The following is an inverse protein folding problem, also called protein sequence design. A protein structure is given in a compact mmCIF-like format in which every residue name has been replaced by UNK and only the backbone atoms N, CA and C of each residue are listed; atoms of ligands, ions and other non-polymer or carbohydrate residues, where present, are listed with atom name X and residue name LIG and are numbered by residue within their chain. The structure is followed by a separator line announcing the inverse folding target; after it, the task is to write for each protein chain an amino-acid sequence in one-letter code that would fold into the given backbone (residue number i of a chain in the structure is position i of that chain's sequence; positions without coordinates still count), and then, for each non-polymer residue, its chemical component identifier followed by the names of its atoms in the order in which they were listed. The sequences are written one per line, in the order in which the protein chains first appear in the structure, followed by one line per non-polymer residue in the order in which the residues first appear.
data_IF_421026183904
#
_entry.id   IF_421026183904
#
_cell.length_a   1.000
_cell.length_b   1.000
_cell.length_c   1.000
_cell.angle_alpha   90.00
_cell.angle_beta   90.00
_cell.angle_gamma   90.00
#
_symmetry.space_group_name_H-M   'P 1'
#
loop_
_entity.id
_entity.type
_entity.pdbx_description
1 polymer ?
#
# COMPACT_ATOMS: atom_id res chain seq x y z
N UNK A 1 -43.15 37.48 68.10
CA UNK A 1 -42.11 37.93 67.34
C UNK A 1 -41.05 36.70 66.33
N UNK A 2 -41.53 36.78 65.53
CA UNK A 2 -41.18 35.22 64.33
C UNK A 2 -40.24 36.01 63.42
N UNK A 3 -39.32 35.95 62.87
CA UNK A 3 -38.02 36.43 62.74
C UNK A 3 -38.30 35.97 60.47
N UNK A 4 -39.03 37.20 59.87
CA UNK A 4 -38.44 36.74 58.54
C UNK A 4 -37.64 35.69 57.73
N UNK A 5 -38.65 34.74 57.51
CA UNK A 5 -38.11 33.74 56.29
C UNK A 5 -38.08 34.22 54.42
N UNK A 6 -37.98 35.40 54.66
CA UNK A 6 -38.38 35.74 53.06
C UNK A 6 -37.46 36.54 52.49
N UNK A 7 -36.27 35.99 52.48
CA UNK A 7 -34.65 36.70 51.64
C UNK A 7 -33.95 35.36 51.11
N UNK A 8 -34.50 34.62 51.00
CA UNK A 8 -33.26 33.58 50.08
C UNK A 8 -33.58 32.64 48.98
N UNK A 9 -34.52 33.34 48.12
CA UNK A 9 -35.36 33.04 46.86
C UNK A 9 -34.39 33.35 45.34
N UNK A 10 -33.48 34.48 45.65
CA UNK A 10 -32.76 34.96 45.15
C UNK A 10 -31.56 34.27 44.46
N UNK A 11 -30.84 33.59 45.66
CA UNK A 11 -29.84 33.10 45.69
C UNK A 11 -29.56 31.13 44.40
N UNK A 12 -30.97 30.63 45.08
CA UNK A 12 -31.21 29.92 44.06
C UNK A 12 -31.32 29.78 42.74
N UNK A 13 -31.76 31.17 41.93
CA UNK A 13 -32.02 31.53 40.65
C UNK A 13 -30.66 31.49 40.18
N UNK A 14 -29.65 32.58 40.71
CA UNK A 14 -28.27 32.64 39.76
C UNK A 14 -27.21 31.00 40.05
N UNK A 15 -28.03 29.88 40.87
CA UNK A 15 -27.25 28.74 40.51
C UNK A 15 -27.70 28.17 39.97
N UNK A 16 -28.90 28.41 39.26
CA UNK A 16 -29.82 27.49 38.56
C UNK A 16 -29.12 27.77 37.13
N UNK A 17 -28.91 29.06 36.51
CA UNK A 17 -28.80 29.38 35.56
C UNK A 17 -27.33 29.21 35.44
N UNK A 18 -26.39 29.29 36.10
CA UNK A 18 -24.66 28.96 36.18
C UNK A 18 -24.41 27.12 35.50
N UNK A 19 -25.33 26.80 36.62
CA UNK A 19 -25.35 25.58 36.21
C UNK A 19 -25.90 24.86 34.75
N UNK A 20 -26.83 25.50 34.54
CA UNK A 20 -26.95 25.28 32.68
C UNK A 20 -25.97 25.83 31.83
N UNK A 21 -25.14 26.79 32.10
CA UNK A 21 -24.24 27.25 31.27
C UNK A 21 -22.76 26.34 31.52
N UNK A 22 -22.65 25.84 32.39
CA UNK A 22 -21.71 24.88 32.29
C UNK A 22 -22.12 23.29 32.08
N UNK A 23 -23.76 23.17 31.91
CA UNK A 23 -23.90 21.69 31.68
C UNK A 23 -23.91 21.81 29.67
N UNK A 24 -24.15 23.06 29.05
CA UNK A 24 -24.35 23.56 28.17
C UNK A 24 -23.19 23.79 27.29
N UNK A 25 -22.08 24.57 27.90
CA UNK A 25 -20.99 24.48 27.55
C UNK A 25 -20.29 23.10 27.20
N UNK A 26 -20.28 22.11 28.73
CA UNK A 26 -19.70 20.76 28.58
C UNK A 26 -20.23 19.90 27.41
N UNK A 27 -21.39 19.75 27.40
CA UNK A 27 -22.16 18.99 25.98
C UNK A 27 -21.33 19.71 25.31
N UNK A 28 -21.10 20.83 24.53
CA UNK A 28 -20.68 21.41 23.31
C UNK A 28 -19.34 20.68 23.40
N UNK A 29 -18.64 20.50 23.96
CA UNK A 29 -17.30 20.65 24.28
C UNK A 29 -17.42 18.75 24.17
N UNK A 30 -18.30 17.88 24.48
CA UNK A 30 -18.52 16.51 24.43
C UNK A 30 -18.53 16.44 23.00
N UNK A 31 -19.55 17.16 22.64
CA UNK A 31 -20.11 16.78 21.08
C UNK A 31 -18.80 17.24 20.56
N UNK A 32 -17.71 18.39 20.67
CA UNK A 32 -16.91 18.38 19.77
C UNK A 32 -15.82 17.01 19.71
N UNK A 33 -15.78 16.77 20.76
CA UNK A 33 -14.68 15.82 20.96
C UNK A 33 -15.23 14.49 20.34
N UNK A 34 -16.66 14.07 20.50
CA UNK A 34 -17.31 12.93 19.63
C UNK A 34 -17.05 12.85 18.13
N UNK A 35 -17.69 13.72 18.04
CA UNK A 35 -17.25 14.31 15.97
C UNK A 35 -15.84 14.14 15.55
N UNK A 36 -14.53 14.74 16.17
CA UNK A 36 -13.16 14.60 15.90
C UNK A 36 -12.76 13.45 16.12
N UNK A 37 -13.32 12.33 17.21
CA UNK A 37 -13.08 11.00 17.85
C UNK A 37 -13.46 10.26 16.48
N UNK A 38 -15.01 10.47 16.06
CA UNK A 38 -15.36 9.80 15.15
C UNK A 38 -14.85 9.68 13.71
N UNK A 39 -14.84 11.12 13.44
CA UNK A 39 -13.82 10.98 12.47
C UNK A 39 -12.59 10.48 11.92
N UNK A 40 -11.47 10.32 12.67
CA UNK A 40 -10.30 9.82 13.17
C UNK A 40 -10.70 8.08 13.30
N UNK A 41 -11.80 8.24 13.90
CA UNK A 41 -11.95 6.67 14.20
C UNK A 41 -12.52 5.70 12.75
N UNK A 42 -13.08 6.42 11.96
CA UNK A 42 -13.56 6.32 10.92
C UNK A 42 -12.60 5.41 9.83
N UNK A 43 -11.41 6.30 9.65
CA UNK A 43 -10.42 5.65 8.46
C UNK A 43 -9.88 4.52 8.80
N UNK A 44 -9.10 4.53 10.36
CA UNK A 44 -8.49 3.27 11.19
C UNK A 44 -9.48 2.18 11.27
N UNK A 45 -10.72 2.48 11.61
CA UNK A 45 -11.76 1.29 11.10
C UNK A 45 -12.34 0.33 10.49
N UNK A 46 -12.06 1.41 9.01
CA UNK A 46 -12.11 0.58 8.01
C UNK A 46 -10.88 -0.47 7.67
N UNK A 47 -10.43 0.00 8.13
CA UNK A 47 -8.69 -0.80 7.54
C UNK A 47 -8.58 -1.89 8.88
N UNK A 48 -9.12 -1.91 10.20
CA UNK A 48 -9.27 -2.74 11.01
C UNK A 48 -10.27 -3.89 10.47
N UNK A 49 -11.44 -3.62 10.22
CA UNK A 49 -12.73 -4.74 9.71
C UNK A 49 -12.49 -5.48 8.34
N UNK A 50 -11.61 -4.53 7.51
CA UNK A 50 -10.49 -5.00 6.59
C UNK A 50 -9.37 -6.36 6.44
N UNK A 51 -8.71 -5.71 7.39
CA UNK A 51 -7.47 -6.78 8.19
C UNK A 51 -8.51 -7.90 8.82
N UNK A 52 -9.62 -7.71 9.88
CA UNK A 52 -9.86 -8.81 10.51
C UNK A 52 -11.05 -9.67 9.64
N UNK A 53 -11.24 -9.24 8.66
CA UNK A 53 -11.96 -10.23 7.61
C UNK A 53 -11.16 -10.92 7.05
N UNK A 54 -10.31 -9.75 6.36
CA UNK A 54 -8.98 -11.21 6.13
C UNK A 54 -8.76 -12.17 6.47
N UNK A 55 -8.24 -12.31 7.93
CA UNK A 55 -7.85 -13.02 8.85
C UNK A 55 -9.09 -14.40 9.05
N UNK A 56 -9.96 -13.50 9.24
CA UNK A 56 -11.35 -14.37 9.42
C UNK A 56 -10.95 -15.43 8.12
N UNK A 57 -11.30 -15.26 6.96
CA UNK A 57 -11.51 -15.57 5.56
C UNK A 57 -10.66 -16.55 5.44
N UNK A 58 -9.02 -16.29 5.98
CA UNK A 58 -7.66 -17.46 5.55
C UNK A 58 -8.08 -18.60 6.54
N UNK A 59 -8.44 -18.44 7.99
CA UNK A 59 -8.67 -19.34 8.52
C UNK A 59 -9.80 -20.50 8.78
N UNK A 60 -10.90 -19.92 7.60
CA UNK A 60 -11.85 -20.91 7.50
C UNK A 60 -12.03 -21.34 6.05
N UNK A 61 -11.37 -22.63 5.88
CA UNK A 61 -11.31 -23.51 4.69
C UNK A 61 -12.87 -23.18 3.82
N UNK A 62 -13.93 -23.74 4.60
CA UNK A 62 -14.87 -23.59 3.74
C UNK A 62 -15.68 -22.19 3.09
N UNK A 63 -14.75 -20.99 3.86
CA UNK A 63 -15.10 -19.60 3.96
C UNK A 63 -14.39 -19.53 2.67
N UNK A 64 -13.21 -19.67 2.25
CA UNK A 64 -12.33 -19.24 1.00
C UNK A 64 -13.18 -19.37 -0.20
N UNK A 65 -14.07 -19.95 -0.43
CA UNK A 65 -14.33 -20.24 -1.90
C UNK A 65 -15.32 -19.30 -1.31
N UNK A 66 -16.34 -19.03 -0.15
CA UNK A 66 -17.53 -18.60 -0.36
C UNK A 66 -16.97 -16.69 -0.16
N UNK A 67 -16.24 -16.42 0.73
CA UNK A 67 -15.75 -15.12 1.13
C UNK A 67 -14.26 -14.73 0.51
N UNK A 68 -14.09 -14.99 -0.89
CA UNK A 68 -13.02 -14.80 -1.41
C UNK A 68 -14.11 -13.65 -2.35
N UNK A 69 -15.68 -13.85 -2.14
CA UNK A 69 -16.54 -12.82 -2.90
C UNK A 69 -16.69 -11.90 -1.85
N UNK A 70 -16.50 -11.98 -0.72
CA UNK A 70 -17.09 -10.90 0.75
C UNK A 70 -16.27 -10.20 1.10
N UNK A 71 -14.59 -10.61 0.87
CA UNK A 71 -13.65 -9.59 1.42
C UNK A 71 -14.00 -8.21 1.33
N UNK A 72 -14.77 -7.52 2.44
CA UNK A 72 -15.23 -5.74 2.31
C UNK A 72 -14.08 -5.29 2.88
N UNK A 73 -13.48 -5.05 1.82
CA UNK A 73 -12.33 -3.63 1.71
C UNK A 73 -13.21 -2.64 0.88
N UNK A 74 -13.12 -1.68 1.07
CA UNK A 74 -13.23 -0.57 0.23
C UNK A 74 -11.96 0.02 0.40
N UNK A 75 -11.77 0.42 -1.33
CA UNK A 75 -10.75 1.25 -1.59
C UNK A 75 -10.40 2.41 -1.14
N UNK A 76 -9.48 2.78 0.00
CA UNK A 76 -9.66 4.30 0.52
C UNK A 76 -8.85 5.35 -1.03
N UNK A 77 -10.15 6.71 -0.67
CA UNK A 77 -9.68 7.61 -1.71
C UNK A 77 -8.74 8.45 -0.97
N UNK A 78 -7.76 8.74 -1.57
CA UNK A 78 -6.42 9.99 -1.12
C UNK A 78 -6.45 10.79 -2.16
N UNK A 79 -5.94 11.96 -1.70
CA UNK A 79 -5.60 12.68 -2.57
C UNK A 79 -4.68 13.86 -1.96
N UNK A 80 -3.41 13.78 -2.95
CA UNK A 80 -2.27 14.17 -2.35
C UNK A 80 -2.55 16.04 -2.88
N UNK A 81 -2.85 16.86 -1.77
CA UNK A 81 -2.88 17.74 -2.36
C UNK A 81 -1.87 18.72 -2.64
N UNK A 82 -1.95 20.20 -3.45
CA UNK A 82 -0.98 21.13 -3.73
C UNK A 82 -0.24 21.71 -2.47
N UNK A 83 -0.53 21.88 -1.53
CA UNK A 83 -0.11 22.19 -0.61
C UNK A 83 1.12 21.01 0.44
N UNK A 84 0.94 19.75 0.09
CA UNK A 84 1.75 18.77 0.71
C UNK A 84 3.28 18.96 0.12
N UNK A 85 4.21 19.06 0.90
CA UNK A 85 5.41 18.79 0.51
C UNK A 85 5.96 17.18 -0.28
N UNK A 86 6.87 17.59 -1.23
CA UNK A 86 7.27 15.85 -1.46
C UNK A 86 7.71 15.07 -0.57
N UNK A 87 8.09 15.13 0.91
CA UNK A 87 8.11 14.25 1.50
C UNK A 87 6.59 13.61 2.06
N UNK A 88 5.77 14.61 2.63
CA UNK A 88 4.12 14.05 3.16
C UNK A 88 3.65 13.36 1.81
N UNK A 89 3.67 14.07 0.74
CA UNK A 89 3.01 12.88 -0.52
C UNK A 89 3.86 11.75 -0.54
N UNK A 90 5.30 11.59 -0.56
CA UNK A 90 5.89 10.05 -0.53
C UNK A 90 5.60 9.08 0.71
N UNK A 91 5.23 9.99 2.09
CA UNK A 91 4.98 9.05 3.08
C UNK A 91 3.42 8.68 2.88
N UNK A 92 2.33 9.76 2.63
CA UNK A 92 1.51 9.21 2.27
C UNK A 92 1.22 7.97 1.21
N UNK A 93 1.84 7.88 -0.23
CA UNK A 93 2.00 6.50 -0.60
C UNK A 93 2.76 5.48 0.13
N UNK A 94 3.63 5.77 0.42
CA UNK A 94 4.39 4.66 1.11
C UNK A 94 3.29 3.98 2.53
N UNK A 95 2.84 4.88 3.67
CA UNK A 95 2.24 4.16 4.32
C UNK A 95 0.66 3.66 3.55
N UNK A 96 0.80 3.99 2.53
CA UNK A 96 -1.14 2.97 2.10
C UNK A 96 -0.47 1.87 1.71
N UNK A 97 0.77 1.68 0.70
CA UNK A 97 1.53 0.36 -0.05
C UNK A 97 1.63 -0.64 1.36
N UNK A 98 2.35 0.11 2.55
CA UNK A 98 2.19 -0.81 4.44
C UNK A 98 0.82 -1.04 4.79
N UNK A 99 0.18 -0.49 4.57
CA UNK A 99 -1.40 -0.65 4.98
C UNK A 99 -2.11 -1.66 4.12
N UNK A 100 -2.04 -1.49 3.13
CA UNK A 100 -2.53 -2.45 1.68
C UNK A 100 -2.08 -3.76 2.31
N UNK A 101 -0.35 -3.95 2.33
CA UNK A 101 0.30 -5.30 2.87
C UNK A 101 -0.15 -5.73 3.96
N UNK A 102 0.00 -4.97 5.13
CA UNK A 102 -0.34 -5.54 6.58
C UNK A 102 -1.91 -6.02 6.73
N UNK A 103 -3.00 -5.17 6.23
CA UNK A 103 -4.35 -5.74 6.06
C UNK A 103 -4.25 -6.79 5.64
N UNK A 104 -3.56 -7.29 4.68
CA UNK A 104 -3.60 -8.88 3.67
C UNK A 104 -2.86 -9.45 4.50
N UNK A 105 -2.15 -9.59 5.99
CA UNK A 105 -1.61 -10.48 6.61
C UNK A 105 -0.13 -10.71 6.16
N UNK A 106 0.10 -9.80 5.40
CA UNK A 106 1.78 -9.65 4.96
C UNK A 106 2.20 -10.74 4.25
N UNK A 107 1.32 -11.14 3.22
CA UNK A 107 1.33 -12.51 2.30
C UNK A 107 1.76 -13.54 3.37
N UNK A 108 1.64 -13.68 4.54
CA UNK A 108 1.59 -15.15 5.06
C UNK A 108 0.60 -15.89 4.89
N UNK A 109 -0.45 -15.51 4.79
CA UNK A 109 -2.00 -15.55 4.90
C UNK A 109 -1.80 -16.27 3.23
N UNK A 110 -2.56 -17.69 3.24
CA UNK A 110 -3.22 -18.92 2.75
C UNK A 110 -4.70 -17.96 2.32
N UNK A 111 -5.15 -17.04 2.07
CA UNK A 111 -6.23 -16.28 1.70
C UNK A 111 -7.14 -16.72 0.71
N UNK A 112 -6.66 -17.44 -0.46
CA UNK A 112 -7.61 -17.65 -1.50
C UNK A 112 -7.51 -19.60 -2.34
N UNK A 113 -8.09 -19.70 -2.62
CA UNK A 113 -8.99 -21.08 -3.04
C UNK A 113 -7.68 -21.92 -3.91
N UNK A 114 -7.61 -23.69 -3.94
CA UNK A 114 -6.56 -24.27 -4.53
C UNK A 114 -6.08 -23.92 -6.12
N UNK A 115 -6.94 -22.83 -6.55
CA UNK A 115 -7.08 -23.08 -7.84
C UNK A 115 -5.94 -21.88 -8.29
N UNK A 116 -5.21 -22.36 -9.58
CA UNK A 116 -4.18 -21.37 -10.43
C UNK A 116 -4.88 -20.19 -10.81
N UNK A 117 -4.87 -19.29 -9.82
CA UNK A 117 -5.55 -17.82 -10.41
C UNK A 117 -4.88 -16.57 -9.65
N UNK A 118 -4.46 -15.41 -10.11
CA UNK A 118 -3.80 -14.23 -9.95
C UNK A 118 -5.20 -13.48 -9.13
N UNK A 119 -5.73 -13.04 -8.00
CA UNK A 119 -6.16 -12.31 -6.89
C UNK A 119 -5.69 -10.54 -6.85
N UNK A 120 -6.36 -9.50 -7.50
CA UNK A 120 -6.02 -8.73 -7.23
C UNK A 120 -7.07 -7.61 -6.56
N UNK A 121 -6.30 -6.80 -5.73
CA UNK A 121 -7.67 -6.14 -4.74
C UNK A 121 -7.02 -4.42 -4.68
N UNK A 122 -8.00 -3.64 -4.92
CA UNK A 122 -7.19 -2.26 -4.97
C UNK A 122 -7.74 -1.88 -3.67
N UNK A 123 -6.74 -1.61 -3.03
CA UNK A 123 -6.20 -0.96 -1.56
C UNK A 123 -6.88 0.65 -1.38
N UNK A 124 -5.89 1.29 -2.01
CA UNK A 124 -6.35 2.50 -2.39
C UNK A 124 -6.33 2.85 -3.90
N UNK A 125 -6.64 4.71 -4.24
CA UNK A 125 -7.02 5.08 -5.37
C UNK A 125 -6.15 6.21 -4.87
N UNK A 126 -5.14 6.71 -4.90
CA UNK A 126 -3.99 8.65 -5.18
C UNK A 126 -4.54 9.02 -6.22
N UNK A 127 -5.20 10.38 -5.95
CA UNK A 127 -4.97 11.25 -6.86
C UNK A 127 -4.25 12.33 -6.48
N UNK A 128 -2.88 12.48 -7.69
CA UNK A 128 -2.01 13.03 -7.44
C UNK A 128 -2.24 14.63 -7.61
N UNK A 129 -2.83 15.53 -7.14
CA UNK A 129 -3.33 16.99 -6.93
C UNK A 129 -2.10 18.09 -7.05
N UNK A 130 -1.41 17.10 -6.77
CA UNK A 130 0.21 18.16 -6.57
C UNK A 130 0.88 19.26 -7.59
N UNK A 131 1.45 19.92 -7.42
CA UNK A 131 1.86 20.75 -8.66
C UNK A 131 3.15 20.80 -9.17
N UNK A 132 3.92 19.66 -8.77
CA UNK A 132 5.05 19.39 -9.07
C UNK A 132 5.30 17.52 -8.81
N UNK A 133 6.04 16.66 -10.00
CA UNK A 133 5.90 15.33 -9.68
C UNK A 133 6.30 15.06 -8.39
N UNK A 134 5.81 14.07 -7.87
CA UNK A 134 6.46 12.96 -6.94
C UNK A 134 7.24 11.90 -7.16
N UNK A 135 8.81 13.01 -6.76
CA UNK A 135 9.86 11.73 -7.10
C UNK A 135 10.63 11.45 -5.91
N UNK A 136 11.47 10.16 -6.44
CA UNK A 136 11.68 9.80 -5.75
C UNK A 136 11.62 8.94 -4.38
N UNK A 137 9.97 7.84 -4.46
CA UNK A 137 9.50 7.15 -3.72
C UNK A 137 10.24 6.09 -3.80
N UNK A 138 10.77 5.27 -4.77
CA UNK A 138 11.77 3.86 -4.51
C UNK A 138 13.02 4.70 -3.38
N UNK A 139 13.29 5.15 -3.34
CA UNK A 139 14.34 6.08 -2.63
C UNK A 139 13.87 6.00 -1.58
N UNK A 140 12.83 6.80 -0.91
CA UNK A 140 11.93 6.89 0.44
C UNK A 140 11.68 5.46 0.69
N UNK A 141 11.18 4.73 0.55
CA UNK A 141 11.17 3.24 0.24
C UNK A 141 12.12 2.62 1.11
N UNK A 142 13.05 2.66 0.30
CA UNK A 142 14.01 1.91 0.94
C UNK A 142 15.01 2.38 2.51
N UNK A 143 14.61 4.32 2.41
CA UNK A 143 15.54 4.75 4.01
C UNK A 143 14.32 5.32 4.66
N UNK A 144 13.20 5.25 4.46
CA UNK A 144 12.37 5.68 5.44
C UNK A 144 11.49 4.66 6.69
N UNK A 145 11.76 5.04 7.41
CA UNK A 145 10.81 4.16 8.49
C UNK A 145 9.62 3.70 8.40
N UNK A 146 9.00 2.46 8.12
CA UNK A 146 7.24 2.19 8.37
C UNK A 146 7.06 2.63 9.96
N UNK A 147 5.33 2.80 9.56
CA UNK A 147 4.62 2.96 11.04
C UNK A 147 4.55 1.99 12.05
N UNK A 148 5.16 1.16 11.99
CA UNK A 148 5.31 0.02 12.73
C UNK A 148 6.37 0.03 13.73
N UNK A 149 6.09 -1.12 14.81
CA UNK A 149 7.35 -0.19 16.18
C UNK A 149 8.84 -0.76 16.13
N UNK A 150 9.04 -1.01 15.16
CA UNK A 150 11.04 -1.76 15.08
C UNK A 150 11.54 -0.66 14.23
N UNK A 151 11.64 0.15 13.99
CA UNK A 151 12.23 1.02 12.86
C UNK A 151 12.33 0.41 11.09
N UNK A 152 11.71 -1.02 11.16
CA UNK A 152 11.81 -1.04 9.66
C UNK A 152 11.69 -0.53 8.58
N UNK A 153 12.85 -0.25 7.47
CA UNK A 153 12.18 0.66 6.73
C UNK A 153 10.65 0.57 5.82
N UNK A 154 9.86 0.87 4.95
CA UNK A 154 8.94 0.46 3.90
C UNK A 154 9.49 -0.45 3.11
N UNK A 155 10.14 -0.85 2.89
CA UNK A 155 11.33 -1.13 1.72
C UNK A 155 11.07 -2.63 2.58
N UNK A 156 11.65 -2.91 3.96
CA UNK A 156 11.98 -3.94 4.34
C UNK A 156 10.71 -4.61 5.08
N UNK A 157 9.68 -3.72 5.17
CA UNK A 157 8.63 -4.50 5.68
C UNK A 157 7.50 -4.94 4.70
N UNK A 158 7.55 -4.31 3.36
CA UNK A 158 7.18 -4.36 2.25
C UNK A 158 7.74 -6.20 1.44
N UNK A 159 8.56 -6.38 1.90
CA UNK A 159 9.62 -7.31 1.98
C UNK A 159 8.69 -8.82 2.08
N UNK A 160 9.20 -9.73 1.59
CA UNK A 160 8.08 -11.21 1.11
C UNK A 160 9.01 -11.96 1.84
N UNK A 161 9.92 -11.93 3.05
CA UNK A 161 10.47 -13.02 3.10
C UNK A 161 11.89 -12.43 4.33
N UNK A 162 11.86 -13.03 5.20
CA UNK A 162 12.86 -12.59 6.19
C UNK A 162 14.04 -13.39 5.16
N UNK A 163 14.41 -12.93 3.98
CA UNK A 163 15.98 -13.52 3.03
C UNK A 163 17.08 -12.97 4.10
N UNK A 164 18.34 -13.60 4.68
CA UNK A 164 19.02 -12.73 5.06
C UNK A 164 19.69 -12.28 3.85
N UNK A 165 19.66 -12.26 2.93
CA UNK A 165 20.10 -12.25 1.40
C UNK A 165 19.28 -10.42 1.38
N UNK A 166 17.81 -10.33 1.71
CA UNK A 166 17.91 -9.23 1.07
C UNK A 166 18.28 -7.59 2.00
N UNK A 167 18.96 -7.82 2.72
CA UNK A 167 19.75 -6.70 3.09
C UNK A 167 21.18 -6.41 2.49
N UNK A 168 22.43 -7.73 1.92
CA UNK A 168 22.73 -7.74 0.40
C UNK A 168 22.46 -7.18 -0.55
N UNK A 169 21.16 -7.27 -0.65
CA UNK A 169 20.63 -6.75 -2.02
C UNK A 169 20.77 -5.85 -1.87
N UNK A 170 20.27 -4.66 -0.69
CA UNK A 170 20.04 -3.43 -0.62
C UNK A 170 21.36 -2.59 -0.15
N UNK A 171 22.64 -3.36 0.09
CA UNK A 171 23.71 -3.09 0.46
C UNK A 171 24.17 -2.78 -1.48
N UNK A 172 24.45 -3.66 -1.86
CA UNK A 172 24.58 -3.74 -3.36
C UNK A 172 24.34 -3.19 -4.67
N UNK A 173 23.31 -1.99 -4.20
CA UNK A 173 22.71 -0.94 -5.56
C UNK A 173 24.46 -0.06 -4.87
N UNK A 174 24.55 -0.03 -6.45
CA UNK A 174 25.46 1.09 -7.20
C UNK A 174 24.81 2.61 -7.13
N UNK A 175 25.32 3.44 -7.23
CA UNK A 175 25.13 5.05 -7.04
C UNK A 175 24.06 5.42 -8.51
N UNK A 176 24.44 4.48 -9.51
CA UNK A 176 23.12 4.91 -10.80
C UNK A 176 22.10 4.11 -10.47
N UNK A 177 22.09 2.80 -10.03
CA UNK A 177 20.43 2.16 -9.54
C UNK A 177 19.95 3.08 -8.30
N UNK A 178 20.78 3.89 -7.78
CA UNK A 178 20.50 4.65 -6.53
C UNK A 178 19.95 6.32 -7.29
N UNK A 179 20.74 6.43 -7.89
CA UNK A 179 20.11 8.25 -8.81
C UNK A 179 19.17 7.77 -9.62
N UNK A 180 19.06 6.44 -10.23
CA UNK A 180 17.67 5.83 -11.04
C UNK A 180 16.13 6.27 -10.02
N UNK A 181 16.88 5.46 -8.99
CA UNK A 181 15.48 5.53 -7.94
C UNK A 181 15.29 7.02 -7.39
N UNK A 182 16.13 7.78 -7.29
CA UNK A 182 15.69 9.11 -6.66
C UNK A 182 14.96 9.95 -8.31
N UNK A 183 15.25 9.98 -9.46
CA UNK A 183 14.74 10.69 -10.26
C UNK A 183 13.57 9.60 -11.05
N UNK A 184 12.50 8.42 -10.58
CA UNK A 184 11.04 8.10 -10.54
C UNK A 184 10.04 9.26 -10.04
N UNK A 185 9.84 9.06 -11.12
CA UNK A 185 8.24 10.65 -11.22
C UNK A 185 7.20 9.87 -11.47
N UNK A 186 6.43 10.22 -10.68
CA UNK A 186 5.20 10.01 -10.53
C UNK A 186 4.33 11.43 -10.66
N UNK A 187 3.65 11.02 -11.96
CA UNK A 187 3.03 12.56 -12.92
C UNK A 187 1.66 13.16 -12.19
N UNK A 188 2.12 14.52 -11.93
CA UNK A 188 0.53 15.09 -11.49
C UNK A 188 -0.76 15.25 -12.13
N UNK A 189 -1.61 15.20 -11.65
CA UNK A 189 -2.90 14.73 -12.65
C UNK A 189 -3.46 13.29 -12.92
N UNK A 190 -2.67 12.60 -12.56
CA UNK A 190 -2.78 11.23 -12.28
C UNK A 190 -3.28 10.75 -11.30
N UNK A 191 -3.95 9.68 -11.46
CA UNK A 191 -4.87 8.84 -10.25
C UNK A 191 -3.69 7.41 -10.27
N UNK A 192 -3.35 7.29 -8.84
CA UNK A 192 -2.41 5.74 -9.18
C UNK A 192 -3.38 4.71 -8.04
N UNK A 193 -3.27 4.22 -8.44
CA UNK A 193 -3.74 2.52 -7.38
C UNK A 193 -2.65 1.85 -6.61
N UNK A 194 -3.17 1.76 -5.53
CA UNK A 194 -2.08 0.33 -4.50
C UNK A 194 -3.20 -1.01 -4.56
N UNK A 195 -2.45 -1.49 -4.86
CA UNK A 195 -3.05 -2.93 -5.19
C UNK A 195 -2.23 -3.80 -4.58
N UNK A 196 -3.14 -4.60 -3.76
CA UNK A 196 -2.68 -6.22 -3.78
C UNK A 196 -2.55 -7.06 -4.62
N UNK A 197 -1.78 -7.57 -4.76
CA UNK A 197 -1.77 -9.06 -5.89
C UNK A 197 -1.25 -10.01 -4.97
N UNK A 198 -1.93 -11.07 -5.35
CA UNK A 198 -2.16 -12.49 -4.84
C UNK A 198 -2.11 -13.59 -6.05
N UNK A 199 -1.05 -14.07 -6.04
CA UNK A 199 -0.87 -15.72 -7.10
C UNK A 199 -1.30 -16.58 -6.60
N UNK A 200 -1.78 -17.52 -7.00
CA UNK A 200 -1.69 -19.24 -6.91
C UNK A 200 -1.51 -19.97 -7.45
N UNK A 201 -1.32 -21.42 -7.62
CA UNK A 201 -0.49 -21.90 -8.56
C UNK A 201 -0.09 -21.91 -9.97
N UNK A 202 0.43 -20.33 -9.92
CA UNK A 202 0.77 -19.79 -11.08
C UNK A 202 2.76 -19.93 -10.98
N UNK A 203 3.46 -20.51 -11.63
CA UNK A 203 4.35 -20.73 -11.88
C UNK A 203 5.11 -19.53 -11.69
N UNK A 204 6.09 -19.95 -10.99
CA UNK A 204 7.32 -18.35 -11.04
C UNK A 204 7.57 -18.09 -12.56
N UNK A 205 7.95 -18.90 -13.59
CA UNK A 205 7.63 -18.18 -14.87
C UNK A 205 6.97 -17.59 -15.46
N UNK A 206 5.68 -18.26 -15.46
CA UNK A 206 4.56 -17.65 -15.59
C UNK A 206 4.26 -16.03 -15.12
N UNK A 207 4.55 -16.05 -13.82
CA UNK A 207 4.25 -14.99 -12.91
C UNK A 207 5.54 -14.19 -13.51
N UNK A 208 6.76 -14.19 -13.86
CA UNK A 208 7.98 -13.14 -14.63
C UNK A 208 7.41 -13.25 -15.97
N UNK A 209 6.92 -13.71 -16.84
CA UNK A 209 6.07 -13.50 -17.80
C UNK A 209 5.01 -12.25 -17.90
N UNK A 210 3.82 -12.49 -16.59
CA UNK A 210 3.44 -11.53 -16.33
C UNK A 210 4.00 -10.27 -16.19
N UNK A 211 4.73 -9.85 -15.73
CA UNK A 211 5.69 -8.67 -15.02
C UNK A 211 6.51 -8.34 -16.25
N UNK A 212 6.98 -9.27 -17.52
CA UNK A 212 8.43 -9.14 -18.21
C UNK A 212 7.82 -8.67 -19.60
N UNK A 213 6.45 -9.02 -20.03
CA UNK A 213 5.78 -8.82 -20.87
C UNK A 213 6.17 -6.80 -21.32
N UNK A 214 6.58 -6.34 -22.27
CA UNK A 214 7.18 -4.47 -22.52
C UNK A 214 5.82 -4.01 -22.70
N UNK A 215 4.73 -4.48 -22.13
CA UNK A 215 3.11 -3.92 -22.15
C UNK A 215 2.53 -3.69 -21.09
N UNK A 216 3.46 -3.64 -19.85
CA UNK A 216 3.20 -3.20 -18.81
C UNK A 216 3.63 -1.93 -18.34
N UNK A 217 2.50 -0.69 -18.36
CA UNK A 217 2.74 0.48 -17.86
C UNK A 217 3.51 0.22 -16.73
N UNK A 218 5.06 0.70 -16.43
CA UNK A 218 5.81 0.99 -15.66
C UNK A 218 5.06 1.27 -14.10
N UNK A 219 4.82 0.36 -13.04
CA UNK A 219 4.64 0.49 -12.22
C UNK A 219 5.59 0.08 -10.90
N UNK A 220 5.63 0.35 -9.73
CA UNK A 220 6.62 0.15 -8.70
C UNK A 220 6.23 -1.12 -7.99
N UNK A 221 6.38 -2.28 -8.07
CA UNK A 221 6.11 -3.56 -7.07
C UNK A 221 7.16 -3.15 -6.15
N UNK A 222 6.08 -3.80 -5.17
CA UNK A 222 6.97 -4.01 -3.85
C UNK A 222 6.07 -4.91 -2.64
N UNK A 223 7.11 -6.33 -2.58
CA UNK A 223 6.24 -7.13 -1.68
C UNK A 223 6.05 -8.23 -2.71
N UNK A 224 5.88 -9.16 -2.35
CA UNK A 224 5.84 -10.88 -3.24
C UNK A 224 6.12 -11.93 -2.51
N UNK A 225 5.44 -12.06 -1.37
CA UNK A 225 5.71 -13.45 -0.52
C UNK A 225 5.62 -14.67 -1.89
N UNK A 226 6.62 -15.80 -1.60
CA UNK A 226 6.62 -17.05 -1.90
C UNK A 226 6.70 -17.82 -0.69
N UNK A 227 5.55 -18.65 0.05
CA UNK A 227 5.81 -19.19 1.33
C UNK A 227 7.36 -19.68 1.31
N UNK A 228 7.93 -19.82 2.36
CA UNK A 228 9.05 -20.40 2.74
C UNK A 228 10.31 -19.34 2.47
N UNK A 229 10.63 -18.39 3.24
CA UNK A 229 11.84 -18.26 3.56
C UNK A 229 13.14 -17.47 2.45
N UNK A 230 12.92 -17.22 1.10
CA UNK A 230 13.97 -15.96 0.75
C UNK A 230 12.87 -15.17 -0.50
N UNK A 231 13.70 -13.87 -0.85
CA UNK A 231 13.40 -13.05 -0.90
C UNK A 231 13.05 -12.47 -2.23
N UNK A 232 11.29 -12.31 -2.34
CA UNK A 232 11.19 -11.36 -3.69
C UNK A 232 11.43 -9.58 -3.77
N UNK A 233 12.40 -9.72 -3.86
CA UNK A 233 12.51 -7.76 -4.65
C UNK A 233 12.61 -8.26 -5.68
N UNK A 234 12.00 -8.12 -7.04
CA UNK A 234 12.06 -8.45 -8.83
C UNK A 234 10.38 -7.90 -8.59
N UNK A 235 10.05 -6.33 -9.40
CA UNK A 235 10.09 -6.58 -10.66
C UNK A 235 10.71 -6.87 -11.85
N UNK A 236 10.41 -6.34 -13.16
CA UNK A 236 11.52 -6.64 -14.10
C UNK A 236 11.67 -5.01 -14.57
N UNK A 237 13.01 -4.14 -14.89
CA UNK A 237 13.43 -3.64 -16.13
C UNK A 237 14.56 -3.98 -16.65
N UNK A 238 14.43 -4.41 -18.06
CA UNK A 238 15.12 -4.01 -18.99
C UNK A 238 15.55 -2.50 -18.69
N UNK A 239 16.51 -2.41 -18.52
CA UNK A 239 17.70 -0.95 -19.13
C UNK A 239 18.23 -1.55 -20.17
N UNK A 240 17.99 -1.05 -20.94
CA UNK A 240 18.56 -0.13 -22.56
C UNK A 240 18.94 1.27 -22.47
N UNK A 241 20.05 1.30 -21.38
CA UNK A 241 20.43 2.74 -22.09
C UNK A 241 21.53 3.37 -22.70
N UNK A 242 21.21 4.11 -23.72
CA UNK A 242 21.83 4.44 -24.70
C UNK A 242 22.95 5.01 -24.39
N UNK A 243 24.13 4.33 -24.03
CA UNK A 243 25.52 4.68 -23.86
C UNK A 243 26.27 4.51 -24.82
N UNK A 244 26.91 5.55 -25.33
CA UNK A 244 28.31 5.30 -26.55
C UNK A 244 29.02 4.39 -26.13
N UNK A 245 28.95 3.37 -26.22
CA UNK A 245 29.71 2.02 -26.47
C UNK A 245 29.75 1.17 -25.33
N UNK A 246 28.30 0.33 -25.82
CA UNK A 246 28.44 -1.22 -25.33
C UNK A 246 27.53 -2.14 -26.34
N UNK A 247 28.36 -3.30 -26.29
CA UNK A 247 27.91 -3.93 -27.57
C UNK A 247 26.19 -4.90 -26.69
N UNK A 248 25.23 -4.68 -26.78
CA UNK A 248 24.06 -6.04 -26.69
C UNK A 248 23.47 -5.96 -27.64
N UNK A 249 23.00 -6.66 -28.64
CA UNK A 249 22.33 -6.94 -29.38
C UNK A 249 21.10 -7.81 -29.12
N UNK A 250 19.99 -7.19 -28.32
CA UNK A 250 19.28 -7.84 -28.23
C UNK A 250 17.75 -6.78 -29.58
N UNK A 251 17.41 -7.58 -30.67
CA UNK A 251 16.20 -6.77 -31.21
C UNK A 251 15.36 -6.84 -30.80
N UNK A 252 14.70 -5.57 -30.34
CA UNK A 252 13.26 -4.92 -29.64
C UNK A 252 13.19 -3.35 -30.45
N UNK A 253 12.49 -3.05 -31.20
CA UNK A 253 11.93 -1.61 -31.58
C UNK A 253 11.73 -1.04 -30.42
N UNK A 254 12.13 0.21 -29.40
CA UNK A 254 11.45 0.92 -29.05
C UNK A 254 11.07 2.23 -29.88
N UNK A 255 9.62 2.24 -29.97
CA UNK A 255 8.94 3.25 -30.26
C UNK A 255 8.54 4.28 -29.06
N UNK A 256 8.93 5.52 -28.84
CA UNK A 256 8.88 6.40 -28.25
C UNK A 256 7.82 6.63 -27.34
N UNK A 257 7.49 6.74 -26.65
CA UNK A 257 6.66 7.60 -25.59
C UNK A 257 7.05 7.83 -24.53
N UNK A 258 6.85 9.15 -23.73
CA UNK A 258 8.00 10.04 -22.69
C UNK A 258 7.79 9.11 -21.25
N UNK A 259 8.50 8.63 -20.76
CA UNK A 259 8.59 9.44 -19.55
C UNK A 259 8.39 8.66 -18.46
N UNK A 260 8.59 7.31 -18.13
CA UNK A 260 8.29 6.46 -16.72
C UNK A 260 9.24 5.43 -16.66
N UNK A 261 10.14 5.35 -15.64
CA UNK A 261 10.87 4.47 -14.93
C UNK A 261 10.04 3.59 -14.05
N UNK A 262 9.61 3.09 -14.18
CA UNK A 262 9.05 1.35 -13.56
C UNK A 262 10.38 1.01 -12.88
N UNK A 263 10.68 1.45 -11.32
CA UNK A 263 11.88 0.82 -11.32
C UNK A 263 12.43 -0.60 -10.89
N UNK A 264 12.77 -1.52 -11.19
CA UNK A 264 13.04 -2.67 -11.23
C UNK A 264 14.66 -3.36 -10.70
N UNK A 265 15.23 -3.76 -9.33
CA UNK A 265 16.82 -3.93 -9.14
C UNK A 265 16.37 -5.37 -9.76
N UNK A 266 17.26 -5.60 -10.78
CA UNK A 266 17.69 -7.26 -10.79
C UNK A 266 18.34 -7.79 -9.82
N UNK A 267 17.21 -9.23 -10.04
CA UNK A 267 18.44 -10.29 -9.53
C UNK A 267 18.19 -11.59 -10.06
N UNK A 268 18.91 -12.47 -10.22
CA UNK A 268 19.09 -13.56 -11.19
C UNK A 268 18.33 -14.68 -11.17
N UNK A 269 17.76 -14.58 -12.32
CA UNK A 269 16.52 -16.35 -12.37
C UNK A 269 16.16 -17.64 -11.14
N UNK A 270 17.93 -17.46 -10.95
CA UNK A 270 18.49 -18.81 -9.72
C UNK A 270 17.53 -18.43 -8.62
N UNK A 271 17.51 -17.19 -7.63
CA UNK A 271 16.55 -17.14 -6.58
C UNK A 271 15.13 -17.46 -6.53
N UNK A 272 14.50 -16.87 -8.17
CA UNK A 272 13.64 -17.28 -8.41
C UNK A 272 12.64 -19.14 -8.56
N UNK A 273 13.92 -19.80 -9.09
CA UNK A 273 13.83 -21.29 -9.54
C UNK A 273 13.95 -21.50 -7.90
N UNK A 274 14.29 -21.13 -6.85
CA UNK A 274 14.29 -22.00 -5.43
C UNK A 274 13.02 -21.33 -5.01
N UNK A 275 12.37 -20.18 -5.09
CA UNK A 275 11.04 -19.89 -4.41
C UNK A 275 9.91 -20.61 -4.75
N UNK A 276 10.00 -20.81 -6.08
CA UNK A 276 8.77 -21.51 -6.97
C UNK A 276 9.03 -23.08 -5.97
N UNK A 277 10.03 -23.84 -5.42
CA UNK A 277 9.81 -24.80 -5.06
C UNK A 277 8.88 -24.92 -3.59
N UNK A 278 8.96 -23.97 -2.95
CA UNK A 278 8.22 -24.23 -1.60
C UNK A 278 6.82 -23.32 -1.30
N UNK A 279 6.69 -22.39 -2.10
CA UNK A 279 4.99 -22.99 -1.53
C UNK A 279 4.23 -22.32 -2.69
N UNK A 280 2.50 -23.26 -2.71
CA UNK A 280 1.82 -22.75 -3.65
C UNK A 280 1.47 -21.14 -3.71
N UNK A 281 1.50 -20.21 -3.51
CA UNK A 281 0.73 -18.66 -3.48
C UNK A 281 2.21 -17.99 -3.12
N UNK A 282 2.08 -16.91 -4.19
CA UNK A 282 2.70 -15.36 -3.68
C UNK A 282 1.73 -14.44 -3.35
N UNK A 283 2.40 -13.50 -2.88
CA UNK A 283 1.55 -11.87 -2.72
C UNK A 283 2.66 -10.75 -2.41
N UNK A 284 1.85 -9.61 -2.96
CA UNK A 284 2.51 -8.45 -3.18
C UNK A 284 1.92 -7.24 -3.05
N UNK A 285 2.40 -6.05 -2.67
CA UNK A 285 2.02 -4.83 -3.04
C UNK A 285 2.31 -4.17 -4.04
N UNK A 286 1.54 -3.39 -5.09
CA UNK A 286 2.14 -2.59 -6.64
C UNK A 286 1.65 -1.27 -6.56
N UNK A 287 2.12 -0.32 -6.75
CA UNK A 287 1.72 0.97 -7.03
C UNK A 287 2.22 1.52 -8.34
N UNK A 288 0.98 1.39 -9.05
CA UNK A 288 0.88 1.67 -10.74
C UNK A 288 -0.56 2.76 -11.15
N UNK A 289 -0.50 3.84 -12.15
CA UNK A 289 -1.38 4.36 -12.75
C UNK A 289 -2.93 3.34 -12.74
N UNK A 290 -3.65 4.29 -12.11
CA UNK A 290 -5.08 3.30 -12.17
C UNK A 290 -6.14 3.80 -13.30
N UNK A 291 -5.12 2.23 -14.09
CA UNK A 291 -6.66 2.05 -15.05
C UNK A 291 -7.04 0.74 -15.55
N UNK A 292 -8.45 1.20 -15.95
CA UNK A 292 -8.93 -0.15 -16.24
C UNK A 292 -7.66 -1.34 -16.87
N UNK A 293 -7.28 -1.08 -17.94
CA UNK A 293 -5.95 -1.62 -18.60
C UNK A 293 -4.64 -2.40 -17.36
N UNK A 294 -4.67 -1.48 -16.23
CA UNK A 294 -3.71 -2.10 -15.25
C UNK A 294 -4.09 -3.84 -14.75
N UNK A 295 -5.44 -3.69 -14.27
CA UNK A 295 -6.06 -5.20 -13.96
C UNK A 295 -5.45 -6.00 -14.78
N UNK A 296 -5.65 -6.09 -15.99
CA UNK A 296 -5.38 -6.82 -17.46
C UNK A 296 -4.17 -7.11 -17.24
N UNK A 297 -2.79 -5.84 -17.04
CA UNK A 297 -1.91 -6.46 -17.20
C UNK A 297 -1.33 -6.74 -15.68
N UNK A 298 -1.72 -6.92 -14.78
CA UNK A 298 -1.35 -7.01 -13.44
C UNK A 298 -2.21 -9.38 -13.49
N UNK A 299 -2.89 -9.60 -14.68
CA UNK A 299 -3.02 -11.15 -14.55
C UNK A 299 -4.05 -11.26 -14.08
N UNK A 300 -4.90 -10.10 -13.42
CA UNK A 300 -6.20 -10.20 -12.38
C UNK A 300 -7.14 -11.26 -12.85
N UNK A 301 -7.38 -12.14 -12.56
CA UNK A 301 -8.70 -13.13 -12.98
C UNK A 301 -9.90 -12.99 -12.13
N UNK A 302 -9.72 -12.23 -10.89
CA UNK A 302 -10.63 -11.80 -10.12
C UNK A 302 -10.55 -10.70 -9.17
N UNK A 303 -11.55 -9.52 -9.85
CA UNK A 303 -11.40 -8.18 -9.02
C UNK A 303 -12.76 -8.36 -8.23
N UNK A 304 -12.61 -8.61 -6.83
CA UNK A 304 -13.98 -8.48 -5.99
C UNK A 304 -13.88 -6.44 -6.01
N UNK A 305 -15.22 -6.56 -6.80
CA UNK A 305 -16.41 -5.28 -7.00
C UNK A 305 -16.99 -5.13 -5.70
#
# INVERSE_FOLDING_TARGET
MRPSLLKRKGEIAQWMVVTMIIAVIGLLVLTFFLVTVNRQASENADRTICKQSVLTASKLPLARELLSKSINCEANQITLDKKMTGYQAKKAMADEMYYCWDSFGRGELNLFSDKDEVYCHVCSIISVSTEQPVTGLPYFLLKEPSPDRNQETYARVLKVAKSPNADKVLADFNEEEIKAFQSAELEPGRDYGVFFVYAKGVSVNQWLELFSNDDIPTGFIAGGTAGAETAVLQSVIAWTTKGPGGILKSRGRILGRAGTVGLVAGFGAEILAELSKQSDWMAMTVLSEFQPETFRQLGCTNIPV
#
